data_IF_322878789547
#
_entry.id   IF_322878789547
#
_cell.length_a   1.000
_cell.length_b   1.000
_cell.length_c   1.000
_cell.angle_alpha   90.00
_cell.angle_beta   90.00
_cell.angle_gamma   90.00
#
_symmetry.space_group_name_H-M   'P 1'
#
loop_
_entity.id
_entity.type
_entity.pdbx_description
1 polymer ?
#
# COMPACT_ATOMS: atom_id res chain seq x y z
N UNK A 1 1.03 14.48 -10.15
CA UNK A 1 0.78 14.39 -9.04
C UNK A 1 0.39 12.74 -8.65
N UNK A 2 1.76 12.49 -7.99
CA UNK A 2 1.94 11.20 -7.35
C UNK A 2 2.50 10.65 -6.45
N UNK A 3 3.32 12.06 -5.58
CA UNK A 3 4.47 12.00 -4.70
C UNK A 3 3.10 11.66 -3.16
N UNK A 4 3.44 10.27 -2.37
CA UNK A 4 3.15 10.29 -0.83
C UNK A 4 3.77 10.96 -0.10
N UNK A 5 4.15 12.68 -0.88
CA UNK A 5 4.83 13.00 0.86
C UNK A 5 5.03 14.32 -0.03
N UNK A 6 4.66 15.86 0.61
CA UNK A 6 5.41 17.07 0.73
C UNK A 6 4.70 17.63 1.93
N UNK A 7 3.58 17.35 2.83
CA UNK A 7 3.58 17.91 3.59
C UNK A 7 3.70 17.15 5.14
N UNK A 8 4.47 17.19 6.04
CA UNK A 8 4.85 16.69 7.51
C UNK A 8 3.60 17.27 8.39
N UNK A 9 3.39 16.42 9.33
CA UNK A 9 2.11 16.72 10.34
C UNK A 9 3.36 15.86 11.86
N UNK A 10 3.74 16.04 12.23
CA UNK A 10 4.67 15.68 13.92
C UNK A 10 4.74 16.47 15.06
N UNK A 11 3.27 15.70 15.82
CA UNK A 11 3.65 16.62 17.16
C UNK A 11 4.56 16.27 18.08
N UNK A 12 5.60 15.31 17.54
CA UNK A 12 7.02 14.98 18.41
C UNK A 12 6.03 14.03 19.78
N UNK A 13 5.30 12.78 19.61
CA UNK A 13 4.74 12.15 20.35
C UNK A 13 4.27 13.23 21.65
N UNK A 14 4.11 14.38 21.63
CA UNK A 14 2.98 15.16 22.51
C UNK A 14 1.44 14.94 22.12
N UNK A 15 1.46 14.29 20.99
CA UNK A 15 -0.16 13.93 21.23
C UNK A 15 0.08 13.08 19.69
N UNK A 16 -1.87 13.40 19.77
CA UNK A 16 -2.52 13.26 18.32
C UNK A 16 -2.24 14.23 17.62
N UNK A 17 -3.25 13.41 16.35
CA UNK A 17 -2.94 15.18 15.26
C UNK A 17 -4.69 14.91 14.88
N UNK A 18 -5.62 14.44 14.26
CA UNK A 18 -6.81 15.00 14.07
C UNK A 18 -7.83 14.05 14.72
N UNK A 19 -9.06 14.62 14.95
CA UNK A 19 -10.47 14.24 15.90
C UNK A 19 -11.45 14.56 15.03
N UNK A 20 -12.15 13.83 14.17
CA UNK A 20 -13.35 13.96 13.08
C UNK A 20 -14.71 13.42 13.93
N UNK A 21 -15.62 14.20 14.16
CA UNK A 21 -17.36 13.46 14.67
C UNK A 21 -17.90 14.10 13.37
N UNK A 22 -18.36 12.88 12.66
CA UNK A 22 -18.99 13.68 11.04
C UNK A 22 -19.97 13.34 11.12
N UNK A 23 -21.22 14.12 10.80
CA UNK A 23 -22.60 13.95 10.55
C UNK A 23 -22.54 12.85 9.60
N UNK A 24 -23.56 11.66 9.63
CA UNK A 24 -24.49 10.93 8.73
C UNK A 24 -23.90 11.50 7.33
N UNK A 25 -23.60 12.34 6.81
CA UNK A 25 -23.77 12.78 5.29
C UNK A 25 -22.74 13.59 4.97
N UNK A 26 -21.66 13.71 6.36
CA UNK A 26 -20.47 14.24 5.83
C UNK A 26 -19.16 13.66 5.30
N UNK A 27 -18.50 14.45 4.51
CA UNK A 27 -17.24 13.82 4.27
C UNK A 27 -15.94 14.42 4.33
N UNK A 28 -14.51 13.82 4.95
CA UNK A 28 -13.47 14.45 5.00
C UNK A 28 -12.56 13.79 3.62
N UNK A 29 -12.14 14.62 3.28
CA UNK A 29 -11.02 13.82 2.34
C UNK A 29 -9.32 14.47 2.78
N UNK A 30 -8.51 13.96 2.79
CA UNK A 30 -7.31 13.66 2.95
C UNK A 30 -6.16 13.58 2.20
N UNK A 31 -5.10 14.29 1.44
CA UNK A 31 -4.34 13.86 0.37
C UNK A 31 -3.34 14.45 0.76
N UNK A 32 -2.08 13.68 0.65
CA UNK A 32 -0.87 14.31 -0.15
C UNK A 32 0.32 14.20 1.62
N UNK A 33 -0.67 13.80 2.80
CA UNK A 33 0.53 14.01 3.75
C UNK A 33 1.12 13.11 4.65
N UNK A 34 2.03 13.50 5.39
CA UNK A 34 2.99 12.59 6.17
C UNK A 34 2.60 12.91 7.39
N UNK A 35 2.16 11.80 8.23
CA UNK A 35 1.71 12.06 9.74
C UNK A 35 2.84 10.80 10.29
N UNK A 36 3.75 11.58 11.03
CA UNK A 36 4.33 11.10 11.84
C UNK A 36 4.85 11.52 13.57
N UNK A 37 5.15 10.64 14.47
CA UNK A 37 5.66 10.51 15.44
C UNK A 37 3.95 10.94 16.33
N UNK A 38 2.98 10.48 15.75
CA UNK A 38 1.61 10.61 16.52
C UNK A 38 1.91 9.73 17.69
N UNK A 39 0.91 10.24 19.16
CA UNK A 39 1.00 9.47 20.20
C UNK A 39 0.25 9.69 21.58
N UNK A 40 -1.11 8.62 21.19
CA UNK A 40 -2.48 8.50 22.00
C UNK A 40 -2.06 7.46 23.09
N UNK A 41 -1.37 7.38 24.10
CA UNK A 41 -1.53 6.31 25.16
C UNK A 41 -2.14 6.41 26.20
N UNK A 42 -3.37 5.65 26.40
CA UNK A 42 -4.25 5.83 27.76
C UNK A 42 -3.12 5.17 28.62
N UNK A 43 -3.06 5.25 30.29
CA UNK A 43 -2.81 4.58 30.96
C UNK A 43 -3.41 3.24 30.77
N UNK A 44 -2.88 2.36 30.44
CA UNK A 44 -3.88 0.55 30.63
C UNK A 44 -3.07 0.09 31.40
N UNK A 45 -4.00 -0.48 32.63
CA UNK A 45 -3.10 -1.09 33.43
C UNK A 45 -4.50 -2.21 33.24
N UNK A 46 -3.73 -3.38 33.42
CA UNK A 46 -4.11 -4.32 33.40
C UNK A 46 -5.83 -5.07 33.89
N UNK A 47 -6.12 -4.22 34.85
CA UNK A 47 -7.44 -4.24 35.47
C UNK A 47 -8.51 -3.28 34.75
N UNK A 48 -8.05 -2.51 33.73
CA UNK A 48 -9.05 -1.61 33.08
C UNK A 48 -9.50 -2.04 31.82
N UNK A 49 -9.80 -3.20 31.25
CA UNK A 49 -10.34 -4.07 30.67
C UNK A 49 -11.35 -4.40 30.37
N UNK A 50 -12.43 -3.67 31.08
CA UNK A 50 -13.82 -4.18 31.45
C UNK A 50 -14.68 -3.08 31.47
N UNK A 51 -14.16 -1.57 30.87
CA UNK A 51 -14.93 -0.77 31.31
C UNK A 51 -14.58 0.84 30.60
N UNK A 52 -14.37 0.78 29.83
CA UNK A 52 -13.73 2.69 29.13
C UNK A 52 -15.18 3.24 28.70
N UNK A 53 -15.06 4.29 28.70
CA UNK A 53 -16.01 5.30 27.64
C UNK A 53 -15.84 5.47 26.00
N UNK A 54 -16.28 4.67 25.74
CA UNK A 54 -15.91 4.86 24.28
C UNK A 54 -15.79 6.04 23.32
N UNK A 55 -16.12 7.41 24.03
CA UNK A 55 -15.83 8.71 23.61
C UNK A 55 -14.15 9.69 23.83
N UNK A 56 -13.71 8.97 24.39
CA UNK A 56 -12.35 9.36 25.12
C UNK A 56 -10.99 9.11 25.33
N UNK A 57 -11.19 7.66 24.11
CA UNK A 57 -9.73 7.15 24.63
C UNK A 57 -8.96 7.44 23.35
N UNK A 58 -7.90 6.78 23.79
CA UNK A 58 -6.32 7.19 22.93
C UNK A 58 -6.50 6.22 21.58
N UNK A 59 -7.88 6.48 20.73
CA UNK A 59 -7.60 5.96 19.38
C UNK A 59 -6.94 6.95 18.25
N UNK A 60 -6.53 6.19 17.20
CA UNK A 60 -6.14 6.46 16.01
C UNK A 60 -4.92 7.99 16.24
N UNK A 61 -4.12 7.43 16.17
CA UNK A 61 -2.87 8.73 16.90
C UNK A 61 -2.90 9.76 15.82
N UNK A 62 -2.87 9.80 14.70
CA UNK A 62 -3.03 10.39 13.71
C UNK A 62 -4.59 11.16 12.92
N UNK A 63 -5.10 9.63 12.87
CA UNK A 63 -6.62 9.94 12.58
C UNK A 63 -7.44 8.81 13.27
N UNK A 64 -8.30 10.02 14.16
CA UNK A 64 -9.69 9.47 14.71
C UNK A 64 -10.77 10.00 14.05
N UNK A 65 -11.85 9.45 13.65
CA UNK A 65 -12.54 9.44 12.87
C UNK A 65 -13.95 8.64 13.25
N UNK A 66 -15.15 9.14 13.34
CA UNK A 66 -16.10 8.96 14.11
C UNK A 66 -17.71 9.45 12.91
N UNK A 67 -18.26 8.01 12.23
CA UNK A 67 -19.19 9.00 11.40
C UNK A 67 -18.63 8.83 10.35
N UNK A 68 -19.91 9.19 9.41
CA UNK A 68 -19.80 9.76 7.91
C UNK A 68 -19.00 9.26 7.08
N UNK A 69 -18.61 9.83 6.20
CA UNK A 69 -17.25 9.22 4.75
C UNK A 69 -15.96 9.95 5.25
N UNK A 70 -15.06 8.95 4.95
CA UNK A 70 -13.30 9.28 5.12
C UNK A 70 -12.69 9.24 3.58
N UNK A 71 -11.97 9.65 3.43
CA UNK A 71 -10.99 9.70 1.89
C UNK A 71 -10.03 9.85 2.42
N UNK A 72 -9.26 8.82 2.44
CA UNK A 72 -7.62 9.04 2.30
C UNK A 72 -6.67 8.66 1.26
N UNK A 73 -5.68 9.52 0.61
CA UNK A 73 -5.27 9.24 -0.23
C UNK A 73 -3.54 9.40 -0.63
N UNK A 74 -2.74 8.99 -0.96
CA UNK A 74 -1.49 9.34 -0.67
C UNK A 74 -0.43 9.48 0.39
N UNK A 75 -1.08 9.13 1.74
CA UNK A 75 -0.62 9.38 2.61
C UNK A 75 -0.10 8.84 3.17
N UNK A 76 0.97 9.27 4.04
CA UNK A 76 1.93 8.45 5.12
C UNK A 76 1.81 8.55 6.25
N UNK A 77 1.62 7.34 7.29
CA UNK A 77 1.44 7.02 8.37
C UNK A 77 2.63 6.62 9.27
N UNK A 78 3.20 6.95 10.00
CA UNK A 78 4.58 6.38 10.38
C UNK A 78 4.99 6.75 11.77
N UNK A 79 5.68 5.79 12.28
CA UNK A 79 5.75 6.02 13.76
C UNK A 79 4.75 6.24 14.91
N UNK A 80 3.36 6.18 14.58
CA UNK A 80 1.86 6.67 15.34
C UNK A 80 1.73 5.47 16.30
N UNK A 81 1.81 5.53 17.83
CA UNK A 81 1.06 4.98 18.34
C UNK A 81 -0.57 5.55 19.35
N UNK A 82 -0.97 4.37 18.86
CA UNK A 82 -2.94 4.58 19.70
C UNK A 82 -3.02 3.41 20.76
N UNK A 83 -3.52 3.59 21.62
CA UNK A 83 -4.57 2.31 21.75
C UNK A 83 -5.21 1.33 20.77
N UNK A 84 -5.65 1.76 20.18
CA UNK A 84 -6.52 0.60 19.01
C UNK A 84 -6.29 1.89 17.63
N UNK A 85 -6.07 1.02 16.64
CA UNK A 85 -5.44 1.57 15.42
C UNK A 85 -4.52 2.33 14.96
N UNK A 86 -3.19 2.21 15.86
CA UNK A 86 -1.88 3.26 15.71
C UNK A 86 -2.39 4.15 15.46
N UNK A 87 -2.21 4.11 14.23
CA UNK A 87 -2.07 5.53 13.33
C UNK A 87 -3.98 6.64 12.70
N UNK A 88 -4.67 4.98 12.77
CA UNK A 88 -6.09 5.58 12.24
C UNK A 88 -7.12 4.75 12.80
N UNK A 89 -8.27 5.49 13.68
CA UNK A 89 -9.09 4.77 13.58
C UNK A 89 -10.38 5.14 13.36
N UNK A 90 -11.27 3.85 12.72
CA UNK A 90 -12.17 4.03 11.94
C UNK A 90 -13.38 3.58 12.68
N UNK A 91 -14.38 4.61 13.52
CA UNK A 91 -15.72 4.23 14.31
C UNK A 91 -16.75 4.27 13.32
N UNK A 92 -17.83 3.38 12.91
CA UNK A 92 -19.21 4.24 12.51
C UNK A 92 -19.04 4.33 11.04
N UNK A 93 -17.84 4.24 10.63
CA UNK A 93 -17.46 5.36 9.22
C UNK A 93 -17.42 4.32 8.35
N UNK A 94 -17.36 4.98 7.03
CA UNK A 94 -17.35 5.05 5.52
C UNK A 94 -16.00 5.24 5.09
N UNK A 95 -15.12 4.60 4.68
CA UNK A 95 -13.91 4.76 4.51
C UNK A 95 -13.01 3.96 3.07
N UNK A 96 -12.18 5.30 2.15
CA UNK A 96 -11.49 4.74 1.31
C UNK A 96 -10.35 4.86 1.50
N UNK A 97 -9.47 3.96 1.20
CA UNK A 97 -8.00 4.83 1.74
C UNK A 97 -7.16 3.78 0.24
N UNK A 98 -6.42 5.18 -0.36
CA UNK A 98 -5.31 4.70 -1.67
C UNK A 98 -4.02 5.02 -1.37
N UNK A 99 -3.18 4.05 -2.49
CA UNK A 99 -1.93 4.56 -2.25
C UNK A 99 -0.94 5.41 -0.74
N UNK A 100 -1.49 4.82 0.49
CA UNK A 100 -1.54 5.15 1.64
C UNK A 100 -0.15 3.86 1.98
N UNK A 101 1.07 4.70 2.39
CA UNK A 101 1.83 4.15 3.01
C UNK A 101 1.78 3.86 4.86
N UNK A 102 1.57 2.92 5.67
CA UNK A 102 1.15 2.30 7.01
C UNK A 102 2.48 1.76 7.33
N UNK A 103 3.83 2.42 8.01
CA UNK A 103 4.49 1.66 8.42
C UNK A 103 5.64 2.10 9.96
N UNK A 104 5.90 0.91 10.49
CA UNK A 104 6.51 1.28 11.66
C UNK A 104 5.15 2.06 13.09
N UNK A 105 3.89 1.47 12.89
CA UNK A 105 3.13 2.11 13.51
C UNK A 105 2.70 0.90 14.76
N UNK A 106 2.10 1.46 15.96
CA UNK A 106 1.74 0.73 16.94
C UNK A 106 0.36 0.74 17.58
N UNK A 107 -0.28 -0.34 17.86
CA UNK A 107 -1.66 -0.40 18.28
C UNK A 107 -1.99 -1.58 19.52
N UNK A 108 -2.81 -1.61 20.24
CA UNK A 108 -3.07 -2.22 21.12
C UNK A 108 -3.71 -3.88 20.11
N UNK A 109 -4.82 -2.68 19.44
CA UNK A 109 -5.24 -3.62 18.44
C UNK A 109 -5.59 -3.12 17.03
N UNK A 110 -4.81 -3.47 15.97
CA UNK A 110 -4.63 -2.73 14.86
C UNK A 110 -3.53 -2.22 14.64
N UNK A 111 -2.25 -2.66 14.43
CA UNK A 111 -0.81 -2.04 14.75
C UNK A 111 -0.69 -0.29 13.50
N UNK A 112 -1.48 -0.60 12.43
CA UNK A 112 -1.41 0.44 11.36
C UNK A 112 -3.39 1.08 11.70
N UNK A 113 -4.32 0.41 11.45
CA UNK A 113 -5.52 0.95 11.68
C UNK A 113 -6.71 -0.28 12.30
N UNK A 114 -7.33 0.26 12.81
CA UNK A 114 -8.51 -0.46 13.00
C UNK A 114 -9.85 -0.38 12.25
N UNK A 115 -10.96 -1.16 11.84
CA UNK A 115 -12.17 -0.80 11.68
C UNK A 115 -13.36 -1.26 12.80
N UNK A 116 -13.95 -0.73 13.39
CA UNK A 116 -14.84 -0.34 13.93
C UNK A 116 -16.04 0.11 14.38
N UNK A 117 -17.50 -0.55 15.02
CA UNK A 117 -18.39 -0.16 15.06
C UNK A 117 -19.35 -0.58 13.72
N UNK A 118 -19.64 -0.99 13.18
CA UNK A 118 -20.12 -1.37 12.06
C UNK A 118 -19.73 -0.44 10.48
N UNK A 119 -18.08 -0.28 10.82
CA UNK A 119 -17.53 0.65 9.75
C UNK A 119 -17.59 -0.12 8.27
N UNK A 120 -17.65 0.26 7.18
CA UNK A 120 -17.00 -0.15 6.05
C UNK A 120 -15.78 0.73 4.95
N UNK A 121 -14.46 -0.35 5.25
CA UNK A 121 -13.47 0.32 4.92
C UNK A 121 -12.43 -0.28 3.82
N UNK A 122 -12.28 -0.05 2.75
CA UNK A 122 -11.84 -0.10 1.57
C UNK A 122 -10.41 0.28 1.66
N UNK A 123 -9.22 -0.86 1.10
CA UNK A 123 -7.75 -0.08 1.13
C UNK A 123 -7.69 -0.80 -0.41
N UNK A 124 -7.29 0.15 -1.23
CA UNK A 124 -6.57 0.14 -2.68
C UNK A 124 -5.30 0.36 -3.15
N UNK A 125 -4.28 -0.06 -3.28
CA UNK A 125 -2.98 0.00 -3.38
C UNK A 125 -2.61 0.54 -2.06
N UNK A 126 -2.80 0.08 -1.48
CA UNK A 126 -1.72 0.42 0.18
C UNK A 126 -0.84 -0.44 0.47
N UNK A 127 0.28 0.43 1.62
CA UNK A 127 1.52 -0.61 1.98
C UNK A 127 1.33 -0.35 3.45
N UNK A 128 1.21 -1.50 4.13
CA UNK A 128 0.77 -1.57 5.52
C UNK A 128 2.27 -2.75 5.71
N UNK A 129 3.20 -2.34 6.21
CA UNK A 129 4.45 -2.92 6.44
C UNK A 129 5.06 -2.72 8.16
N UNK A 130 5.56 -3.45 8.53
CA UNK A 130 6.08 -3.01 9.93
C UNK A 130 5.51 -2.56 11.06
N UNK A 131 3.83 -2.62 10.88
CA UNK A 131 3.39 -2.26 12.28
C UNK A 131 3.16 -3.51 13.32
N UNK A 132 3.05 -3.09 14.45
CA UNK A 132 3.15 -4.03 15.46
C UNK A 132 1.35 -3.83 16.28
N UNK A 133 0.67 -5.03 16.16
CA UNK A 133 -0.37 -5.21 17.51
C UNK A 133 0.65 -5.78 18.74
N UNK A 134 -0.02 -5.11 19.89
CA UNK A 134 -0.10 -5.82 20.99
C UNK A 134 -0.59 -7.07 21.56
N UNK A 135 -1.90 -7.17 20.90
CA UNK A 135 -2.75 -8.40 21.02
C UNK A 135 -2.98 -8.94 19.72
N UNK A 136 -3.66 -7.74 18.81
CA UNK A 136 -4.12 -8.79 17.75
C UNK A 136 -3.83 -7.45 16.27
N UNK A 137 -4.07 -7.98 15.25
CA UNK A 137 -3.62 -7.28 13.66
C UNK A 137 -2.38 -6.67 13.91
N UNK A 138 -1.77 -7.37 13.46
CA UNK A 138 -0.23 -6.49 13.53
C UNK A 138 -0.72 -5.14 12.42
N UNK A 139 -1.03 -5.33 11.25
CA UNK A 139 -1.44 -4.17 10.52
C UNK A 139 -2.76 -3.74 10.74
N UNK A 140 -3.73 -4.67 10.68
CA UNK A 140 -5.00 -4.09 10.50
C UNK A 140 -6.30 -4.95 11.83
N UNK A 141 -7.01 -4.37 12.64
CA UNK A 141 -8.18 -5.24 13.08
C UNK A 141 -9.16 -4.41 12.31
N UNK A 142 -10.40 -5.40 12.49
CA UNK A 142 -11.77 -5.21 12.19
C UNK A 142 -12.71 -6.17 13.16
N UNK A 143 -13.81 -5.17 13.75
CA UNK A 143 -14.43 -5.36 14.86
C UNK A 143 -15.61 -5.06 14.73
N UNK A 144 -16.23 -5.16 15.70
CA UNK A 144 -17.78 -5.35 16.37
C UNK A 144 -18.76 -4.78 14.58
N UNK A 145 -18.83 -6.21 14.01
CA UNK A 145 -19.62 -6.05 12.75
C UNK A 145 -19.30 -5.10 11.78
N UNK A 146 -18.09 -5.18 11.61
CA UNK A 146 -17.36 -3.90 10.84
C UNK A 146 -17.12 -4.89 9.14
N UNK A 147 -16.35 -4.17 8.46
CA UNK A 147 -16.15 -5.01 7.44
C UNK A 147 -14.68 -4.33 6.69
N UNK A 148 -13.95 -5.03 5.85
CA UNK A 148 -12.61 -4.46 5.26
C UNK A 148 -12.45 -5.27 4.01
N UNK A 149 -12.48 -4.39 2.88
CA UNK A 149 -12.33 -4.78 1.89
C UNK A 149 -11.22 -4.18 1.29
N UNK A 150 -9.79 -4.95 0.92
CA UNK A 150 -8.68 -5.00 0.53
C UNK A 150 -8.05 -5.67 -0.93
N UNK A 151 -7.39 -4.43 -2.08
CA UNK A 151 -7.10 -5.14 -3.12
C UNK A 151 -5.53 -4.42 -3.59
N UNK A 152 -5.21 -4.62 -4.31
CA UNK A 152 -3.83 -4.24 -5.08
C UNK A 152 -2.64 -3.29 -3.78
N UNK A 153 -2.55 -4.62 -2.44
CA UNK A 153 -2.13 -3.78 -1.88
C UNK A 153 -0.97 -5.29 -0.99
N UNK A 154 0.06 -3.94 -0.16
CA UNK A 154 0.94 -5.13 0.27
C UNK A 154 1.07 -5.50 2.07
N UNK A 155 0.58 -6.01 2.66
CA UNK A 155 0.55 -6.45 3.87
C UNK A 155 2.19 -7.53 4.12
N UNK A 156 3.25 -6.61 4.77
CA UNK A 156 4.38 -7.14 4.97
C UNK A 156 5.43 -7.22 6.32
N UNK A 157 5.91 -7.67 7.15
CA UNK A 157 6.87 -7.51 8.27
C UNK A 157 6.00 -7.05 9.10
N UNK A 158 4.61 -7.13 9.43
CA UNK A 158 3.69 -6.34 10.46
C UNK A 158 3.74 -8.03 11.42
N UNK A 159 3.87 -7.36 12.61
CA UNK A 159 4.02 -8.53 13.72
C UNK A 159 2.78 -8.22 15.03
N UNK A 160 3.06 -9.00 16.10
CA UNK A 160 2.50 -9.16 17.29
C UNK A 160 3.19 -9.27 18.66
N UNK A 161 3.36 -7.88 19.59
CA UNK A 161 4.11 -7.99 20.36
C UNK A 161 3.65 -9.68 21.51
N UNK A 162 2.23 -9.93 21.68
CA UNK A 162 2.21 -11.07 22.23
C UNK A 162 2.51 -12.55 21.35
N UNK A 163 3.26 -13.25 21.67
CA UNK A 163 3.59 -14.32 21.32
C UNK A 163 2.68 -15.63 20.45
N UNK A 164 1.63 -15.67 21.38
CA UNK A 164 0.71 -16.64 21.17
C UNK A 164 -0.82 -16.10 20.51
N UNK A 165 -0.41 -14.48 20.10
CA UNK A 165 -2.03 -14.38 19.08
C UNK A 165 -1.12 -14.64 17.04
N UNK A 166 -2.46 -14.26 17.20
CA UNK A 166 -3.02 -14.61 15.84
C UNK A 166 -3.53 -13.27 14.83
N UNK A 167 -3.53 -13.62 13.81
CA UNK A 167 -3.63 -12.31 12.33
C UNK A 167 -2.24 -11.02 12.66
N UNK A 168 -1.64 -11.48 12.36
CA UNK A 168 -0.37 -10.54 12.34
C UNK A 168 -0.20 -9.53 10.98
N UNK A 169 -1.00 -10.32 10.05
CA UNK A 169 -1.15 -8.95 9.33
C UNK A 169 -2.76 -8.44 9.33
N UNK A 170 -3.89 -9.26 9.70
CA UNK A 170 -5.10 -8.95 9.72
C UNK A 170 -5.93 -10.04 10.81
N UNK A 171 -6.66 -8.72 11.69
CA UNK A 171 -7.94 -9.59 12.44
C UNK A 171 -9.01 -9.40 12.44
N UNK A 172 -9.91 -10.23 12.22
CA UNK A 172 -11.25 -9.92 12.46
C UNK A 172 -12.10 -10.77 13.66
N UNK A 173 -13.10 -9.69 14.04
CA UNK A 173 -14.05 -10.50 15.54
C UNK A 173 -14.94 -9.72 15.34
N UNK A 174 -15.88 -10.63 16.31
CA UNK A 174 -17.37 -9.91 16.65
C UNK A 174 -18.36 -9.94 15.40
N UNK A 175 -18.26 -11.03 14.73
CA UNK A 175 -19.07 -11.07 13.68
C UNK A 175 -18.12 -10.02 12.29
N UNK A 176 -17.55 -9.95 12.28
CA UNK A 176 -16.77 -8.81 11.35
C UNK A 176 -16.14 -9.56 10.10
N UNK A 177 -15.87 -8.93 8.61
CA UNK A 177 -15.70 -9.50 7.18
C UNK A 177 -14.62 -8.53 6.75
N UNK A 178 -13.82 -10.01 6.42
CA UNK A 178 -12.78 -9.59 5.65
C UNK A 178 -12.46 -10.18 4.28
N UNK A 179 -12.56 -9.01 3.05
CA UNK A 179 -12.29 -9.86 1.53
C UNK A 179 -10.86 -9.39 0.71
N UNK A 180 -10.15 -10.00 0.43
CA UNK A 180 -8.75 -9.86 -0.10
C UNK A 180 -8.62 -10.36 -1.25
N UNK A 181 -8.42 -9.45 -2.28
CA UNK A 181 -8.14 -9.94 -3.69
C UNK A 181 -6.72 -8.85 -4.07
N UNK A 182 -5.86 -9.74 -5.12
CA UNK A 182 -4.30 -9.19 -6.03
C UNK A 182 -3.47 -8.39 -4.84
N UNK A 183 -3.46 -9.19 -3.79
CA UNK A 183 -3.35 -8.49 -2.49
C UNK A 183 -1.70 -9.65 -2.69
N UNK A 184 -0.67 -8.35 -1.91
CA UNK A 184 0.45 -9.66 -1.09
C UNK A 184 0.26 -9.67 0.22
N UNK A 185 -0.01 -10.26 0.99
CA UNK A 185 0.06 -10.90 2.51
C UNK A 185 1.03 -12.00 2.71
N UNK A 186 1.92 -11.42 3.88
CA UNK A 186 2.76 -12.74 4.34
C UNK A 186 2.51 -13.57 5.08
N UNK A 187 2.53 -14.72 5.15
CA UNK A 187 2.40 -16.08 5.24
C UNK A 187 0.75 -16.18 4.61
N UNK A 188 0.49 -15.34 4.18
CA UNK A 188 -0.63 -15.74 3.29
C UNK A 188 -2.03 -16.19 4.08
N UNK A 189 -2.77 -16.70 3.57
CA UNK A 189 -3.71 -17.22 5.20
C UNK A 189 -3.71 -17.21 6.24
N UNK A 190 -2.24 -17.66 6.44
CA UNK A 190 -1.93 -17.88 8.17
C UNK A 190 -1.56 -16.25 9.01
N UNK A 191 -1.08 -15.70 7.80
CA UNK A 191 -1.05 -13.91 8.45
C UNK A 191 -2.54 -13.63 8.76
N UNK A 192 -4.10 -13.54 8.27
CA UNK A 192 -5.18 -13.53 8.64
C UNK A 192 -5.89 -14.66 9.44
N UNK A 193 -6.71 -13.71 10.06
CA UNK A 193 -6.98 -14.69 11.79
C UNK A 193 -9.06 -13.80 11.75
N UNK A 194 -9.35 -14.54 11.82
CA UNK A 194 -10.97 -14.56 11.98
C UNK A 194 -11.28 -15.11 13.50
N UNK A 195 -11.57 -14.47 14.75
CA UNK A 195 -11.54 -14.96 15.80
C UNK A 195 -12.52 -15.86 16.52
N UNK A 196 -13.92 -15.84 15.63
CA UNK A 196 -15.42 -16.41 15.86
C UNK A 196 -15.81 -16.71 14.61
N UNK A 197 -16.62 -17.16 15.06
CA UNK A 197 -17.40 -18.30 14.19
C UNK A 197 -18.60 -17.76 13.18
N UNK A 198 -18.88 -16.18 13.69
CA UNK A 198 -19.52 -15.11 13.06
C UNK A 198 -18.49 -14.80 11.85
N UNK A 199 -17.24 -14.00 12.11
CA UNK A 199 -16.45 -13.73 11.40
C UNK A 199 -15.59 -14.18 10.26
N UNK A 200 -15.47 -13.41 9.10
CA UNK A 200 -15.53 -14.02 7.71
C UNK A 200 -14.05 -13.72 7.06
N UNK A 201 -13.34 -14.69 6.69
CA UNK A 201 -12.56 -14.42 5.89
C UNK A 201 -12.28 -14.62 4.73
N UNK A 202 -12.68 -13.82 2.95
CA UNK A 202 -12.65 -14.89 1.86
C UNK A 202 -11.26 -13.83 1.53
N UNK A 203 -10.28 -15.22 1.26
CA UNK A 203 -9.18 -14.86 -0.12
C UNK A 203 -9.72 -15.40 -1.32
N UNK A 204 -9.29 -14.70 -2.19
CA UNK A 204 -9.14 -14.37 -3.72
C UNK A 204 -7.74 -15.96 -4.22
N UNK A 205 -7.95 -16.33 -4.99
CA UNK A 205 -6.96 -17.06 -5.86
C UNK A 205 -6.08 -16.13 -5.88
N UNK A 206 -6.25 -14.76 -6.07
CA UNK A 206 -5.01 -13.74 -6.51
C UNK A 206 -3.90 -13.26 -5.11
N UNK A 207 -4.57 -13.47 -4.05
CA UNK A 207 -3.34 -13.17 -2.71
C UNK A 207 -2.50 -14.12 -3.03
N UNK A 208 -0.93 -13.45 -2.87
CA UNK A 208 0.27 -14.05 -3.05
C UNK A 208 0.85 -13.75 -2.25
N UNK A 209 1.86 -14.89 -1.39
CA UNK A 209 2.85 -15.07 -0.25
C UNK A 209 4.04 -14.97 -1.37
N UNK A 210 4.64 -13.79 -2.07
CA UNK A 210 5.88 -13.39 -2.07
C UNK A 210 6.18 -12.11 -1.65
N UNK A 211 7.98 -12.10 -1.35
CA UNK A 211 8.29 -10.83 -0.74
C UNK A 211 8.43 -10.06 -2.11
N UNK A 212 8.26 -8.82 -1.25
CA UNK A 212 7.96 -7.95 -2.43
C UNK A 212 8.87 -7.39 -2.79
N UNK A 213 10.19 -7.71 -2.13
CA UNK A 213 11.60 -6.79 -2.62
C UNK A 213 11.39 -5.51 -2.10
N UNK A 214 11.26 -4.86 -0.82
CA UNK A 214 11.33 -3.45 -0.79
C UNK A 214 13.15 -2.66 -1.09
N UNK A 215 13.26 -1.59 -1.28
CA UNK A 215 14.41 -1.03 -1.42
C UNK A 215 15.11 -0.92 -0.56
N UNK A 216 14.37 -0.52 0.85
CA UNK A 216 15.08 -0.71 1.97
C UNK A 216 13.61 -1.10 3.20
N UNK A 217 13.87 -2.08 3.77
CA UNK A 217 13.17 -2.55 4.67
C UNK A 217 13.68 -3.05 5.87
N UNK A 218 13.93 -2.39 7.05
CA UNK A 218 14.01 -3.64 8.44
C UNK A 218 13.31 -3.19 9.16
N UNK A 219 12.68 -3.82 9.59
CA UNK A 219 11.22 -3.88 10.71
C UNK A 219 12.07 -3.66 11.93
N UNK A 220 12.94 -4.43 12.39
CA UNK A 220 14.10 -4.26 13.58
C UNK A 220 15.18 -3.08 13.86
N UNK A 221 15.56 -2.59 12.40
CA UNK A 221 16.52 -1.28 12.96
C UNK A 221 16.15 -0.08 13.44
N UNK A 222 16.84 0.42 14.61
CA UNK A 222 16.50 1.65 14.95
C UNK A 222 17.81 2.75 14.72
N UNK A 223 17.08 4.15 13.64
CA UNK A 223 15.67 4.53 13.37
C UNK A 223 15.61 3.55 12.65
N UNK A 224 13.78 3.20 12.32
CA UNK A 224 13.51 2.65 11.60
C UNK A 224 13.44 2.93 9.90
N UNK A 225 14.48 2.75 8.96
CA UNK A 225 14.46 3.29 7.92
C UNK A 225 14.21 2.37 6.86
N UNK A 226 13.20 3.13 6.21
CA UNK A 226 12.75 2.47 5.00
C UNK A 226 12.05 2.74 3.77
N UNK A 227 12.24 2.50 2.87
CA UNK A 227 11.42 2.58 1.32
C UNK A 227 10.91 1.71 0.71
N UNK A 228 9.71 1.65 1.06
CA UNK A 228 8.92 0.09 0.23
C UNK A 228 8.37 0.54 -0.80
N UNK A 229 9.01 0.94 -1.98
CA UNK A 229 9.53 1.19 -3.49
C UNK A 229 10.29 -0.39 -3.87
N UNK A 230 9.41 -0.91 -5.04
CA UNK A 230 9.50 -2.41 -4.78
C UNK A 230 11.11 -2.19 -5.84
N UNK A 231 11.80 -3.39 -5.49
CA UNK A 231 13.09 -3.51 -6.25
C UNK A 231 12.90 -3.71 -8.01
N UNK A 232 13.52 -3.02 -8.79
CA UNK A 232 13.10 -3.34 -10.07
C UNK A 232 14.93 -3.41 -11.07
N UNK A 233 15.63 -4.52 -11.81
CA UNK A 233 16.53 -4.42 -12.50
C UNK A 233 16.53 -3.14 -13.75
N UNK A 234 15.07 -2.96 -14.04
CA UNK A 234 14.66 -2.17 -15.07
C UNK A 234 14.57 -0.68 -14.46
N UNK A 235 13.82 0.03 -13.96
CA UNK A 235 14.27 0.82 -13.14
C UNK A 235 13.08 1.28 -11.88
N UNK A 236 14.05 1.51 -10.54
CA UNK A 236 13.25 2.09 -9.89
C UNK A 236 13.57 3.51 -9.48
N UNK A 237 12.15 4.28 -8.63
CA UNK A 237 12.61 5.83 -8.84
C UNK A 237 13.10 5.96 -7.07
N UNK A 238 14.53 6.28 -7.26
CA UNK A 238 15.02 7.06 -6.18
C UNK A 238 14.49 8.60 -5.91
N UNK A 239 13.75 8.75 -5.01
CA UNK A 239 13.47 10.35 -4.18
C UNK A 239 14.72 11.23 -3.70
N UNK A 240 15.82 10.50 -3.11
CA UNK A 240 16.79 11.05 -2.64
C UNK A 240 17.83 11.80 -3.86
N UNK A 241 17.82 10.86 -5.09
CA UNK A 241 18.43 11.60 -6.36
C UNK A 241 17.67 11.97 -7.25
N UNK A 242 16.51 11.47 -7.22
CA UNK A 242 15.52 12.31 -8.47
C UNK A 242 15.83 11.33 -9.54
N UNK A 243 15.98 10.02 -9.21
CA UNK A 243 16.73 9.46 -10.79
C UNK A 243 16.16 7.98 -10.69
N UNK A 244 15.44 7.35 -12.05
CA UNK A 244 15.78 6.03 -12.08
C UNK A 244 16.62 5.18 -12.05
N UNK A 245 17.00 4.17 -10.90
CA UNK A 245 18.23 3.53 -10.43
C UNK A 245 17.32 2.35 -11.10
N UNK A 246 18.84 1.25 -10.81
CA UNK A 246 18.63 -0.29 -11.21
C UNK A 246 19.29 -1.10 -10.44
N UNK A 247 18.51 -2.04 -10.25
CA UNK A 247 18.58 -3.15 -8.68
C UNK A 247 18.94 -4.24 -8.54
N UNK A 248 19.13 -5.36 -8.78
CA UNK A 248 20.15 -6.64 -9.10
C UNK A 248 18.80 -7.65 -9.23
N UNK A 249 17.75 -7.55 -8.29
CA UNK A 249 16.34 -8.21 -8.80
C UNK A 249 15.70 -7.40 -8.73
N UNK A 250 14.22 -7.92 -9.02
CA UNK A 250 13.20 -7.16 -9.62
C UNK A 250 12.36 -8.65 -8.53
N UNK A 251 11.23 -6.95 -8.29
CA UNK A 251 10.20 -7.92 -7.22
C UNK A 251 8.90 -8.51 -8.19
N UNK A 252 8.07 -9.40 -7.68
CA UNK A 252 7.38 -9.80 -8.12
C UNK A 252 5.91 -9.18 -7.77
N UNK A 253 6.18 -8.63 -7.10
CA UNK A 253 4.83 -7.45 -7.47
C UNK A 253 4.58 -6.27 -8.17
N UNK A 254 5.44 -6.05 -8.76
CA UNK A 254 5.82 -5.35 -10.32
C UNK A 254 4.22 -6.00 -11.25
N UNK A 255 4.46 -7.19 -11.96
CA UNK A 255 3.34 -7.84 -12.39
C UNK A 255 2.03 -8.23 -11.92
N UNK A 256 2.50 -8.36 -10.60
CA UNK A 256 0.97 -9.10 -9.87
C UNK A 256 -0.37 -8.52 -10.11
N UNK A 257 -0.42 -7.20 -10.70
CA UNK A 257 -1.59 -6.65 -10.77
C UNK A 257 -2.92 -7.60 -11.69
N UNK A 258 -4.02 -7.02 -11.56
CA UNK A 258 -5.22 -7.50 -12.79
C UNK A 258 -4.74 -7.61 -13.82
N UNK A 259 -5.14 -8.15 -14.90
CA UNK A 259 -4.70 -7.63 -16.26
C UNK A 259 -5.18 -6.45 -16.89
N UNK A 260 -6.61 -6.51 -16.42
CA UNK A 260 -7.31 -5.47 -16.92
C UNK A 260 -7.66 -3.87 -15.81
N UNK A 261 -6.78 -4.05 -14.85
CA UNK A 261 -6.10 -2.82 -14.59
C UNK A 261 -6.10 -1.27 -15.00
N UNK A 262 -5.92 -0.41 -14.48
CA UNK A 262 -5.78 0.66 -15.10
C UNK A 262 -4.13 0.41 -14.71
N UNK A 263 -3.01 0.85 -15.58
CA UNK A 263 -1.71 0.83 -15.64
C UNK A 263 -1.31 2.19 -16.18
N UNK A 264 -1.80 2.88 -16.66
CA UNK A 264 -1.56 4.07 -17.67
C UNK A 264 -0.88 5.11 -16.99
N UNK A 265 -0.43 5.32 -15.89
CA UNK A 265 0.07 6.36 -14.98
C UNK A 265 1.62 5.49 -14.65
N UNK A 266 1.94 4.69 -14.96
CA UNK A 266 3.11 3.48 -14.66
C UNK A 266 3.89 4.00 -16.15
N UNK A 267 5.14 4.34 -15.25
CA UNK A 267 6.41 4.48 -16.32
C UNK A 267 6.33 3.06 -17.27
N UNK A 268 6.48 3.73 -18.48
CA UNK A 268 7.02 2.39 -19.46
C UNK A 268 8.62 2.20 -19.04
N UNK A 269 9.26 0.79 -19.48
CA UNK A 269 8.27 -0.55 -19.42
C UNK A 269 8.07 -1.08 -18.32
N UNK A 270 6.35 -1.18 -18.49
CA UNK A 270 5.22 -1.45 -17.15
C UNK A 270 5.10 -3.06 -17.28
N UNK A 271 5.21 -3.73 -18.41
CA UNK A 271 4.89 -4.92 -18.62
C UNK A 271 3.29 -5.15 -18.53
N UNK A 272 2.34 -4.15 -18.95
CA UNK A 272 1.42 -4.06 -18.86
C UNK A 272 0.40 -4.38 -17.83
N UNK A 273 1.43 -4.21 -16.58
CA UNK A 273 0.41 -4.92 -15.39
C UNK A 273 0.43 -3.81 -14.37
N UNK A 274 -0.46 -3.29 -13.74
CA UNK A 274 0.17 -2.45 -12.77
C UNK A 274 0.94 -2.61 -11.39
N UNK A 275 1.83 -2.24 -11.05
CA UNK A 275 2.33 -2.31 -9.68
C UNK A 275 1.40 -2.82 -8.75
N UNK A 276 1.38 -3.74 -7.91
CA UNK A 276 0.81 -3.81 -6.21
C UNK A 276 1.44 -2.78 -5.27
N UNK A 277 0.54 -2.36 -4.19
CA UNK A 277 1.09 -1.69 -3.11
C UNK A 277 1.10 0.03 -3.18
N UNK A 278 1.65 0.74 -3.00
CA UNK A 278 1.20 2.43 -2.74
C UNK A 278 1.33 3.20 -3.65
N UNK A 279 2.92 2.65 -4.75
CA UNK A 279 3.17 3.54 -5.74
C UNK A 279 2.75 2.63 -7.02
N UNK A 280 1.47 2.12 -7.09
CA UNK A 280 1.00 1.25 -8.39
C UNK A 280 0.20 2.16 -8.40
N UNK A 281 -0.33 2.05 -10.54
CA UNK A 281 -0.52 3.01 -11.24
C UNK A 281 -0.45 4.51 -10.43
N UNK A 282 1.02 5.09 -10.60
CA UNK A 282 1.80 6.00 -10.12
C UNK A 282 2.62 6.28 -10.91
N UNK A 283 2.96 7.49 -11.52
CA UNK A 283 4.42 8.25 -11.95
C UNK A 283 5.49 7.67 -10.94
N UNK A 284 5.74 7.10 -10.34
CA UNK A 284 6.57 6.29 -9.40
C UNK A 284 6.92 4.73 -9.31
N UNK A 285 5.88 4.20 -10.08
CA UNK A 285 5.77 2.74 -9.92
C UNK A 285 6.83 2.10 -11.08
N UNK A 286 7.79 1.60 -10.29
CA UNK A 286 8.92 0.67 -10.65
C UNK A 286 8.74 -0.10 -12.17
N UNK A 287 9.28 -0.34 -12.85
CA UNK A 287 8.98 -0.21 -13.87
C UNK A 287 9.36 -1.88 -14.39
N UNK A 288 8.90 -2.71 -15.35
CA UNK A 288 9.28 -4.47 -15.75
C UNK A 288 9.90 -4.05 -17.73
N UNK A 289 10.54 -4.63 -17.95
CA UNK A 289 11.00 -5.56 -18.84
C UNK A 289 12.03 -4.28 -19.98
N UNK A 290 12.19 -4.31 -21.16
CA UNK A 290 13.06 -3.93 -22.25
C UNK A 290 12.18 -2.47 -22.51
N UNK A 291 12.82 -1.50 -22.48
CA UNK A 291 12.01 -0.12 -23.03
C UNK A 291 11.67 -0.78 -25.00
N UNK A 292 12.21 -1.23 -25.19
CA UNK A 292 12.34 -2.27 -26.78
C UNK A 292 11.13 -3.42 -27.07
N UNK A 293 11.25 -3.93 -26.15
CA UNK A 293 10.48 -5.07 -25.70
C UNK A 293 8.52 -4.80 -25.95
N UNK A 294 8.24 -4.06 -26.60
CA UNK A 294 7.07 -3.55 -27.28
C UNK A 294 5.71 -4.77 -27.16
N UNK A 295 5.83 -6.03 -26.88
CA UNK A 295 5.19 -6.80 -27.42
C UNK A 295 5.01 -7.87 -25.86
N UNK A 296 6.14 -7.74 -25.24
CA UNK A 296 6.20 -8.32 -23.91
C UNK A 296 6.39 -9.69 -23.55
N UNK A 297 7.40 -10.25 -25.24
CA UNK A 297 7.55 -11.32 -24.67
C UNK A 297 8.67 -11.93 -24.54
N UNK A 298 9.69 -11.10 -23.87
CA UNK A 298 10.70 -11.14 -23.21
C UNK A 298 11.92 -11.25 -24.56
N UNK A 299 11.40 -10.77 -25.48
CA UNK A 299 12.83 -10.52 -26.53
C UNK A 299 12.88 -8.89 -27.46
N UNK A 300 13.89 -8.53 -27.95
CA UNK A 300 14.05 -7.34 -28.85
C UNK A 300 14.08 -7.99 -29.94
N UNK A 301 12.93 -8.41 -31.03
CA UNK A 301 13.29 -8.80 -32.37
C UNK A 301 12.33 -8.70 -33.49
N UNK A 302 12.18 -9.08 -34.35
CA UNK A 302 11.53 -8.73 -35.49
C UNK A 302 10.32 -8.37 -35.05
N UNK A 303 9.35 -8.90 -34.37
CA UNK A 303 8.10 -8.49 -33.93
C UNK A 303 7.94 -6.68 -33.45
N UNK A 304 8.76 -6.10 -32.52
CA UNK A 304 9.24 -5.00 -32.04
C UNK A 304 9.30 -3.93 -33.36
N UNK A 305 10.27 -4.86 -34.02
CA UNK A 305 10.87 -3.67 -35.03
C UNK A 305 8.84 -3.24 -36.06
N UNK A 306 8.18 -4.78 -36.23
CA UNK A 306 7.07 -4.78 -36.98
C UNK A 306 5.91 -3.83 -35.86
N UNK A 307 5.69 -3.86 -34.61
CA UNK A 307 4.75 -2.82 -34.10
C UNK A 307 5.91 -1.24 -34.14
N UNK A 308 6.92 -1.34 -33.88
CA UNK A 308 7.56 0.33 -33.89
C UNK A 308 7.20 0.93 -35.40
N UNK A 309 7.19 0.31 -36.80
CA UNK A 309 7.42 1.27 -37.95
C UNK A 309 5.92 0.68 -38.17
N UNK A 310 4.76 0.19 -37.18
CA UNK A 310 3.13 0.54 -37.50
C UNK A 310 2.53 1.64 -37.44
N UNK A 311 3.34 2.49 -36.86
CA UNK A 311 3.51 3.84 -36.58
C UNK A 311 4.07 4.76 -37.18
N UNK A 312 4.68 4.34 -37.80
CA UNK A 312 6.32 5.17 -38.33
C UNK A 312 5.88 6.34 -38.99
N UNK A 313 6.38 7.58 -38.25
CA UNK A 313 6.09 9.42 -38.78
C UNK A 313 5.02 9.86 -38.32
N UNK A 314 3.84 8.90 -37.58
CA UNK A 314 2.83 9.62 -36.71
C UNK A 314 2.82 9.52 -35.22
N UNK A 315 1.84 9.82 -34.66
CA UNK A 315 1.88 10.20 -33.58
C UNK A 315 1.78 8.64 -32.78
N UNK A 316 2.49 8.38 -31.64
CA UNK A 316 2.56 7.23 -30.99
C UNK A 316 1.72 6.84 -30.52
N UNK A 317 0.91 5.48 -30.73
CA UNK A 317 -0.29 5.04 -30.14
C UNK A 317 -0.19 4.56 -28.15
N UNK A 318 0.70 4.85 -28.36
CA UNK A 318 0.98 3.42 -27.00
C UNK A 318 2.82 4.02 -26.77
N UNK A 319 3.66 3.21 -26.20
CA UNK A 319 5.29 3.16 -26.01
C UNK A 319 5.73 3.44 -27.10
N UNK A 320 5.66 3.41 -28.12
CA UNK A 320 6.43 3.87 -29.55
C UNK A 320 7.00 4.63 -29.65
N UNK A 321 7.39 5.88 -28.62
CA UNK A 321 8.14 6.81 -28.91
C UNK A 321 8.95 6.69 -27.68
N UNK A 322 10.00 5.86 -27.87
CA UNK A 322 11.03 6.23 -27.03
C UNK A 322 12.08 6.97 -26.29
N UNK A 323 12.27 8.61 -27.48
CA UNK A 323 12.51 9.56 -26.93
C UNK A 323 12.10 10.32 -26.64
N UNK A 324 10.52 10.18 -26.82
CA UNK A 324 9.54 11.16 -26.34
C UNK A 324 9.40 12.40 -26.72
N UNK A 325 9.92 12.10 -28.21
CA UNK A 325 10.16 13.51 -29.30
C UNK A 325 8.17 13.81 -29.54
N UNK A 326 7.47 12.86 -29.41
CA UNK A 326 6.20 12.96 -29.83
C UNK A 326 6.03 12.57 -31.29
N UNK A 327 6.85 11.95 -31.79
CA UNK A 327 6.82 11.02 -33.68
C UNK A 327 7.58 9.76 -33.33
N UNK A 328 6.85 9.18 -33.88
CA UNK A 328 8.13 7.71 -34.08
C UNK A 328 8.81 7.66 -34.99
N UNK A 329 10.49 8.00 -34.99
CA UNK A 329 11.26 8.23 -35.94
C UNK A 329 12.60 6.93 -35.84
N UNK A 330 13.36 8.09 -36.43
CA UNK A 330 14.84 6.92 -36.79
C UNK A 330 15.72 7.03 -35.17
N UNK A 331 15.14 7.73 -34.41
CA UNK A 331 15.52 8.14 -33.25
C UNK A 331 15.20 6.87 -32.28
N UNK A 332 14.08 6.40 -32.62
CA UNK A 332 13.66 5.09 -31.58
C UNK A 332 14.03 4.07 -32.71
N UNK A 333 14.05 4.05 -33.65
CA UNK A 333 14.48 2.92 -34.10
C UNK A 333 16.06 2.82 -33.82
N UNK A 334 16.74 3.45 -33.27
CA UNK A 334 18.30 3.52 -33.12
C UNK A 334 17.90 2.70 -31.91
N UNK A 335 16.63 3.15 -30.87
CA UNK A 335 16.90 2.66 -29.44
C UNK A 335 16.54 1.14 -29.61
N UNK A 336 15.86 1.16 -30.32
CA UNK A 336 15.07 -0.67 -30.50
C UNK A 336 17.22 -1.29 -30.57
N UNK A 337 17.22 -0.65 -31.92
CA UNK A 337 18.60 -1.02 -32.20
C UNK A 337 20.14 -1.56 -31.34
N UNK A 338 20.07 -0.91 -30.54
CA UNK A 338 20.69 -1.05 -29.28
C UNK A 338 19.92 -1.77 -28.18
N UNK A 339 19.20 -2.23 -28.47
CA UNK A 339 18.19 -3.52 -27.43
C UNK A 339 18.14 -4.70 -28.17
N UNK A 340 18.78 -4.83 -29.46
CA UNK A 340 18.23 -6.08 -30.49
C UNK A 340 18.86 -7.20 -29.87
N UNK A 341 18.42 -8.35 -29.73
CA UNK A 341 18.44 -9.46 -28.97
C UNK A 341 18.58 -9.49 -27.51
N UNK A 342 18.43 -8.32 -26.89
CA UNK A 342 17.77 -8.62 -25.59
C UNK A 342 16.84 -9.55 -25.25
N UNK A 343 16.81 -10.35 -24.01
CA UNK A 343 15.95 -11.38 -23.50
C UNK A 343 16.20 -11.64 -22.28
N UNK A 344 15.04 -12.10 -21.46
CA UNK A 344 15.06 -12.01 -20.12
C UNK A 344 14.93 -14.03 -20.13
#
# INVERSE_FOLDING_TARGET
>A
WDTVEATVIDPQQQGGIFMFTIPDQGRIILEGLTFQNAFKEGKLSLSDLFDPPYYEEPHGAAIFADGGQVDVRFCVFTNCLAALGGAVYFGNTQATVSHCIFVGNEGWHGGALIADMDSEVMLDHCTLAGNWGNVNGGAAAVEFGSTLAVSKSIFWGNDLIEPDRQGTQIYASDASSVSVWYTVVQDGADGIFAADLNSTILLDESVLEADPLFASFDAQQLPFEWDVRLLSMFGRWDPTVQQWVTDASTSPCIIAGPSEADYSREPWPNGRRANIGAYGNTAQASMYGNIADLNIDGRVDLFDVAQLSAVWMDVPVDYEDFDHSGVVDIADILILAENWLWQI
#
